data_IF_822338252938
#
_entry.id   IF_822338252938
#
_cell.length_a   1.000
_cell.length_b   1.000
_cell.length_c   1.000
_cell.angle_alpha   90.00
_cell.angle_beta   90.00
_cell.angle_gamma   90.00
#
_symmetry.space_group_name_H-M   'P 1'
#
loop_
_entity.id
_entity.type
_entity.pdbx_description
1 polymer ?
#
# COMPACT_ATOMS: atom_id res chain seq x y z
N UNK A 1 27.78 2.16 -26.64
CA UNK A 1 27.44 3.56 -25.65
C UNK A 1 25.88 2.74 -25.38
N UNK A 2 25.54 2.18 -24.06
CA UNK A 2 24.40 1.69 -23.81
C UNK A 2 23.76 2.44 -23.27
N UNK A 3 22.64 2.72 -24.24
CA UNK A 3 21.78 3.88 -23.62
C UNK A 3 21.01 2.78 -22.14
N UNK A 4 21.73 3.82 -20.94
CA UNK A 4 20.90 3.64 -19.72
C UNK A 4 18.91 4.17 -20.07
N UNK A 5 18.45 3.37 -20.81
CA UNK A 5 16.71 4.09 -20.25
C UNK A 5 16.97 4.69 -19.02
N UNK A 6 16.44 6.09 -19.09
CA UNK A 6 16.42 6.27 -18.14
C UNK A 6 14.96 5.84 -17.13
N UNK A 7 14.36 4.82 -16.40
CA UNK A 7 13.76 4.46 -16.20
C UNK A 7 13.08 5.58 -14.42
N UNK A 8 13.90 6.46 -14.42
CA UNK A 8 13.34 6.92 -13.23
C UNK A 8 12.24 8.33 -13.77
N UNK A 9 12.49 8.50 -15.28
CA UNK A 9 11.08 9.23 -15.87
C UNK A 9 9.84 9.21 -15.57
N UNK A 10 9.62 8.19 -16.13
CA UNK A 10 8.11 7.64 -16.38
C UNK A 10 7.67 7.18 -14.50
N UNK A 11 8.57 6.90 -13.35
CA UNK A 11 8.35 6.71 -12.04
C UNK A 11 7.88 8.03 -11.50
N UNK A 12 8.84 9.12 -11.87
CA UNK A 12 8.52 10.79 -11.37
C UNK A 12 6.94 10.99 -11.35
N UNK A 13 6.37 10.79 -12.58
CA UNK A 13 5.27 11.11 -13.05
C UNK A 13 4.20 10.33 -11.91
N UNK A 14 4.48 9.39 -11.37
CA UNK A 14 3.57 8.18 -10.37
C UNK A 14 3.72 9.45 -9.48
N UNK A 15 2.12 9.56 -8.79
CA UNK A 15 1.71 10.09 -7.27
C UNK A 15 2.37 9.16 -5.99
N UNK A 16 2.76 9.80 -5.39
CA UNK A 16 2.99 9.33 -3.97
C UNK A 16 2.03 7.98 -3.38
N UNK A 17 2.37 6.94 -3.13
CA UNK A 17 1.69 6.34 -3.04
C UNK A 17 1.55 6.78 -0.86
N UNK A 18 0.22 7.19 -0.42
CA UNK A 18 0.35 7.68 1.11
C UNK A 18 0.02 6.23 2.13
N UNK A 19 -1.74 5.72 1.33
CA UNK A 19 -2.08 4.81 1.99
C UNK A 19 -3.03 3.72 0.83
N UNK A 20 -4.41 3.40 1.74
CA UNK A 20 -5.34 2.45 1.16
C UNK A 20 -6.07 3.57 0.10
N UNK A 21 -6.34 4.45 0.59
CA UNK A 21 -6.75 5.78 -0.24
C UNK A 21 -6.45 6.13 -1.42
N UNK A 22 -5.38 6.40 -1.62
CA UNK A 22 -4.86 6.57 -3.15
C UNK A 22 -4.24 5.37 -4.03
N UNK A 23 -4.34 4.33 -3.21
CA UNK A 23 -4.27 2.89 -3.91
C UNK A 23 -3.70 2.43 -5.54
N UNK A 24 -5.83 2.50 -5.73
CA UNK A 24 -5.83 2.57 -7.32
C UNK A 24 -5.39 3.64 -7.51
N UNK A 25 -5.24 4.95 -7.67
CA UNK A 25 -4.90 5.54 -8.50
C UNK A 25 -3.38 5.51 -8.54
N UNK A 26 -2.77 5.53 -7.53
CA UNK A 26 -1.23 4.62 -7.61
C UNK A 26 -0.98 3.44 -8.05
N UNK A 27 -1.87 2.62 -8.10
CA UNK A 27 -1.50 1.23 -8.86
C UNK A 27 -1.58 1.34 -10.68
N UNK A 28 -2.91 2.36 -10.69
CA UNK A 28 -2.96 2.62 -12.46
C UNK A 28 -1.78 3.24 -13.22
N UNK A 29 -1.43 4.28 -12.60
CA UNK A 29 0.04 5.29 -12.71
C UNK A 29 1.26 4.72 -12.57
N UNK A 30 1.50 3.39 -11.53
CA UNK A 30 2.74 2.57 -11.69
C UNK A 30 2.96 1.80 -13.27
N UNK A 31 1.67 1.08 -12.59
CA UNK A 31 1.22 -0.25 -13.92
C UNK A 31 1.81 0.77 -15.25
N UNK A 32 0.72 2.06 -15.75
CA UNK A 32 1.87 2.63 -17.08
C UNK A 32 2.87 2.74 -16.91
N UNK A 33 3.66 3.49 -15.74
CA UNK A 33 5.19 3.93 -16.17
C UNK A 33 5.67 2.66 -16.18
N UNK A 34 5.39 1.07 -15.71
CA UNK A 34 6.07 -0.19 -15.76
C UNK A 34 6.09 -0.52 -17.29
N UNK A 35 4.80 -0.14 -17.87
CA UNK A 35 4.06 -0.50 -19.16
C UNK A 35 5.44 0.40 -20.18
N UNK A 36 5.68 1.49 -19.85
CA UNK A 36 6.11 2.45 -20.74
C UNK A 36 7.76 1.58 -20.97
N UNK A 37 8.23 1.34 -19.74
CA UNK A 37 9.47 0.86 -19.42
C UNK A 37 10.24 -0.24 -19.89
N UNK A 38 9.15 -1.24 -20.51
CA UNK A 38 8.95 -2.63 -20.82
C UNK A 38 9.07 -3.73 -19.38
N UNK A 39 9.16 -3.22 -18.28
CA UNK A 39 9.21 -3.78 -16.56
C UNK A 39 8.47 -4.21 -15.95
N UNK A 40 7.37 -4.52 -16.42
CA UNK A 40 6.22 -5.56 -16.14
C UNK A 40 5.87 -6.67 -15.85
N UNK A 41 6.91 -7.33 -16.52
CA UNK A 41 7.47 -8.84 -16.29
C UNK A 41 7.89 -8.68 -14.63
N UNK A 42 8.33 -7.71 -14.69
CA UNK A 42 9.39 -7.74 -13.52
C UNK A 42 8.49 -8.03 -11.77
N UNK A 43 7.05 -7.79 -11.71
CA UNK A 43 6.73 -7.78 -11.08
C UNK A 43 5.13 -8.92 -11.24
N UNK A 44 4.68 -9.25 -12.34
CA UNK A 44 4.37 -10.57 -12.99
C UNK A 44 4.36 -11.83 -12.04
N UNK A 45 3.70 -12.38 -11.50
CA UNK A 45 3.76 -13.59 -11.02
C UNK A 45 4.07 -14.96 -11.35
N UNK A 46 4.09 -14.96 -13.12
CA UNK A 46 4.42 -15.68 -13.75
C UNK A 46 5.98 -15.94 -14.59
N UNK A 47 6.43 -14.74 -14.48
CA UNK A 47 7.44 -14.24 -14.73
C UNK A 47 8.76 -15.45 -13.72
N UNK A 48 9.37 -16.20 -14.67
CA UNK A 48 10.94 -16.57 -13.74
C UNK A 48 11.89 -15.84 -14.50
N UNK A 49 13.14 -15.73 -13.63
CA UNK A 49 14.17 -15.68 -13.49
C UNK A 49 15.14 -16.27 -14.46
N UNK A 50 15.64 -15.58 -15.82
CA UNK A 50 16.51 -16.12 -16.58
C UNK A 50 17.39 -17.43 -16.22
N UNK A 51 17.77 -18.73 -16.35
CA UNK A 51 18.78 -19.48 -16.16
C UNK A 51 20.02 -18.90 -16.45
N UNK A 52 20.67 -18.21 -17.31
CA UNK A 52 21.71 -18.30 -18.32
C UNK A 52 22.42 -16.71 -17.93
N UNK A 53 23.54 -16.49 -18.80
CA UNK A 53 24.53 -14.91 -18.87
C UNK A 53 23.60 -14.11 -19.16
N UNK A 54 22.46 -14.41 -19.14
CA UNK A 54 21.44 -12.70 -18.21
C UNK A 54 21.00 -12.96 -17.36
N UNK A 55 21.53 -13.42 -16.16
CA UNK A 55 21.01 -13.23 -15.08
C UNK A 55 21.98 -12.42 -14.40
N UNK A 56 23.05 -11.63 -14.63
CA UNK A 56 23.36 -10.21 -13.78
C UNK A 56 22.43 -9.48 -14.63
N UNK A 57 22.13 -9.23 -15.63
CA UNK A 57 21.49 -7.66 -16.69
C UNK A 57 20.16 -7.65 -16.14
N UNK A 58 19.69 -8.78 -16.03
CA UNK A 58 18.00 -9.04 -15.63
C UNK A 58 17.87 -8.35 -13.84
N UNK A 59 18.93 -8.84 -12.90
CA UNK A 59 19.46 -8.90 -11.77
C UNK A 59 19.34 -7.44 -11.33
N UNK A 60 20.65 -6.82 -12.59
CA UNK A 60 20.27 -5.08 -11.98
C UNK A 60 19.47 -4.39 -12.27
N UNK A 61 18.52 -5.23 -13.52
CA UNK A 61 17.31 -4.02 -14.05
C UNK A 61 16.01 -4.65 -12.96
N UNK A 62 16.10 -5.89 -12.67
CA UNK A 62 15.06 -5.85 -11.40
C UNK A 62 15.52 -4.85 -10.03
N UNK A 63 16.81 -5.12 -9.51
CA UNK A 63 17.03 -3.80 -9.08
C UNK A 63 16.78 -2.31 -9.27
N UNK A 64 16.92 -2.43 -10.59
CA UNK A 64 16.57 -0.70 -10.48
C UNK A 64 14.94 -0.25 -10.76
N UNK A 65 13.93 -1.67 -10.86
CA UNK A 65 13.04 -1.53 -11.20
C UNK A 65 12.09 -1.08 -9.40
N UNK A 66 12.72 -2.25 -8.57
CA UNK A 66 12.63 -2.29 -7.00
C UNK A 66 12.65 -0.93 -6.66
N UNK A 67 14.36 0.06 -6.87
CA UNK A 67 13.90 1.54 -6.47
C UNK A 67 12.73 2.41 -7.39
N UNK A 68 12.99 1.88 -8.05
CA UNK A 68 12.02 2.90 -9.06
C UNK A 68 10.39 2.87 -8.29
N UNK A 69 9.98 1.72 -7.89
CA UNK A 69 8.61 1.06 -7.25
C UNK A 69 8.64 2.04 -5.94
N UNK A 70 9.80 1.98 -5.25
CA UNK A 70 9.59 2.50 -3.68
C UNK A 70 9.90 3.97 -3.65
N UNK A 71 10.77 4.47 -4.88
CA UNK A 71 10.77 6.57 -4.87
C UNK A 71 8.88 6.64 -5.06
N UNK A 72 8.44 5.84 -5.75
CA UNK A 72 6.85 6.11 -5.82
C UNK A 72 6.32 6.39 -4.32
N UNK A 73 6.77 6.04 -3.33
CA UNK A 73 6.06 5.83 -2.14
C UNK A 73 6.44 7.26 -1.30
N UNK A 74 5.20 7.00 0.08
CA UNK A 74 5.75 8.40 1.01
C UNK A 74 6.86 7.81 1.54
N UNK A 75 7.21 8.94 2.61
CA UNK A 75 9.12 8.82 2.99
C UNK A 75 8.45 7.78 4.13
N UNK A 76 7.43 7.39 5.00
CA UNK A 76 6.83 6.40 5.96
C UNK A 76 7.02 5.08 5.36
N UNK A 77 6.51 5.25 3.82
CA UNK A 77 5.96 3.96 3.32
C UNK A 77 7.69 2.90 2.89
N UNK A 78 8.39 3.97 2.44
CA UNK A 78 9.77 3.78 2.16
C UNK A 78 10.32 3.05 2.91
N UNK A 79 11.02 3.79 4.00
CA UNK A 79 11.15 3.34 5.15
C UNK A 79 11.03 1.98 5.83
N UNK A 80 9.66 1.86 5.72
CA UNK A 80 9.44 0.34 6.24
C UNK A 80 9.94 -0.62 5.74
N UNK A 81 9.98 -0.45 4.13
CA UNK A 81 10.26 -1.39 2.87
C UNK A 81 11.71 -1.43 2.08
N UNK A 82 12.72 -0.51 2.66
CA UNK A 82 14.40 -0.33 2.16
C UNK A 82 15.08 -1.21 2.11
N UNK A 83 14.31 -1.81 3.82
CA UNK A 83 15.56 -3.13 3.94
C UNK A 83 15.57 -4.30 2.98
N UNK A 84 14.23 -4.64 2.37
CA UNK A 84 13.83 -5.54 1.15
C UNK A 84 14.57 -4.98 0.14
N UNK A 85 15.69 -4.07 -0.11
CA UNK A 85 16.47 -3.97 -1.47
C UNK A 85 17.65 -4.35 -0.74
N UNK A 86 18.33 -4.62 0.25
CA UNK A 86 19.64 -5.63 0.77
C UNK A 86 19.51 -6.81 0.80
N UNK A 87 18.28 -7.10 1.04
CA UNK A 87 17.56 -8.39 1.18
C UNK A 87 18.46 -9.50 -0.18
N UNK A 88 18.96 -10.22 0.23
CA UNK A 88 19.67 -10.89 -0.85
C UNK A 88 19.57 -12.25 -1.17
N UNK A 89 18.88 -13.40 -0.06
CA UNK A 89 18.14 -14.72 -0.36
C UNK A 89 16.87 -14.76 -1.00
N UNK A 90 16.05 -13.64 -1.45
CA UNK A 90 14.74 -14.07 -2.34
C UNK A 90 15.24 -15.02 -3.65
N UNK A 91 14.37 -16.18 -3.63
CA UNK A 91 14.12 -16.65 -5.16
C UNK A 91 13.74 -16.15 -6.20
N UNK A 92 12.56 -15.19 -5.61
CA UNK A 92 12.14 -13.79 -6.28
C UNK A 92 12.52 -12.82 -6.20
N UNK A 93 12.12 -11.98 -7.44
CA UNK A 93 12.55 -10.73 -8.12
C UNK A 93 12.05 -9.73 -7.00
N UNK A 94 13.13 -9.01 -6.47
CA UNK A 94 12.88 -7.53 -5.53
C UNK A 94 11.59 -6.88 -5.67
N UNK A 95 11.54 -5.85 -7.25
CA UNK A 95 10.53 -5.55 -7.41
C UNK A 95 8.98 -6.20 -7.46
N UNK A 96 9.07 -7.66 -7.48
CA UNK A 96 7.53 -9.09 -7.11
C UNK A 96 7.38 -8.49 -5.42
N UNK A 97 8.65 -8.58 -4.86
CA UNK A 97 8.69 -8.75 -3.19
C UNK A 97 7.93 -7.63 -2.80
N UNK A 98 8.64 -6.37 -3.22
CA UNK A 98 8.20 -4.95 -2.75
C UNK A 98 6.47 -4.53 -3.15
N UNK A 99 6.75 -5.06 -4.34
CA UNK A 99 4.99 -5.00 -5.34
C UNK A 99 3.86 -5.42 -4.34
N UNK A 100 4.17 -6.88 -4.05
CA UNK A 100 3.41 -7.99 -3.47
C UNK A 100 2.90 -7.27 -2.13
N UNK A 101 3.93 -6.74 -1.49
CA UNK A 101 4.21 -6.17 0.01
C UNK A 101 3.28 -5.06 0.03
N UNK A 102 3.50 -4.15 -0.82
CA UNK A 102 2.68 -2.96 -1.08
C UNK A 102 1.49 -3.19 -1.52
N UNK A 103 0.74 -4.21 -2.14
CA UNK A 103 -0.40 -4.93 -2.77
C UNK A 103 -1.39 -5.07 -1.06
N UNK A 104 -0.39 -5.99 -0.71
CA UNK A 104 -0.78 -6.34 0.80
C UNK A 104 -1.34 -5.85 1.85
N UNK A 105 -0.41 -4.79 2.22
CA UNK A 105 -0.45 -4.01 2.83
C UNK A 105 -1.57 -2.74 3.25
N UNK A 106 -1.50 -2.25 1.34
CA UNK A 106 -2.25 -1.02 0.65
C UNK A 106 -3.28 -1.09 -0.17
N UNK A 107 -3.65 -2.78 -0.22
CA UNK A 107 -4.52 -3.29 -1.76
C UNK A 107 -6.03 -2.69 -1.71
N UNK A 108 -6.38 -3.25 -2.85
CA UNK A 108 -8.11 -3.28 -2.79
C UNK A 108 -8.77 -4.31 -2.20
N UNK A 109 -8.14 -5.03 -1.45
CA UNK A 109 -8.06 -6.61 -0.82
C UNK A 109 -8.74 -6.01 0.57
N UNK A 110 -9.81 -6.14 1.37
CA UNK A 110 -10.03 -6.64 2.59
C UNK A 110 -10.81 -5.18 2.81
N UNK A 111 -11.42 -4.95 3.87
CA UNK A 111 -12.29 -4.64 4.73
C UNK A 111 -11.96 -3.26 4.86
N UNK A 112 -11.32 -2.86 4.95
CA UNK A 112 -10.27 -1.66 5.54
C UNK A 112 -9.97 -0.71 4.18
N UNK A 113 -10.12 -1.40 3.07
CA UNK A 113 -10.10 -0.47 1.77
C UNK A 113 -11.15 0.13 1.71
N UNK A 114 -12.68 -1.05 1.83
CA UNK A 114 -13.82 -0.46 1.46
C UNK A 114 -13.72 0.79 2.57
N UNK A 115 -13.16 0.85 4.01
CA UNK A 115 -14.19 1.60 4.85
C UNK A 115 -13.14 2.92 4.49
N UNK A 116 -11.87 2.75 3.92
CA UNK A 116 -11.28 4.49 3.69
C UNK A 116 -12.21 4.89 2.19
N UNK A 117 -12.12 3.92 1.61
CA UNK A 117 -12.88 4.56 0.24
C UNK A 117 -14.13 5.19 0.49
N UNK A 118 -15.03 4.84 1.62
CA UNK A 118 -15.69 4.74 2.24
C UNK A 118 -16.07 6.29 3.29
N UNK A 119 -14.55 6.26 3.88
CA UNK A 119 -14.54 7.55 4.51
C UNK A 119 -14.20 8.73 3.58
N UNK A 120 -13.22 8.37 2.62
CA UNK A 120 -12.89 9.57 1.35
C UNK A 120 -14.05 10.26 0.45
N UNK A 121 -15.23 9.39 0.63
CA UNK A 121 -16.47 9.85 -0.63
C UNK A 121 -17.31 10.27 0.69
N UNK A 122 -17.84 10.38 2.04
CA UNK A 122 -17.79 10.96 3.30
C UNK A 122 -17.43 12.24 3.35
N UNK A 123 -16.04 12.02 3.43
CA UNK A 123 -15.03 13.57 3.34
C UNK A 123 -15.33 14.56 2.28
N UNK A 124 -15.92 14.05 0.75
CA UNK A 124 -16.11 14.44 -0.24
C UNK A 124 -16.86 15.14 0.18
N UNK A 125 -16.57 17.14 -0.57
CA UNK A 125 -17.75 18.00 -0.93
C UNK A 125 -17.57 18.21 -2.31
N UNK A 126 -18.59 18.35 -2.88
CA UNK A 126 -18.80 19.14 -4.36
C UNK A 126 -18.74 20.43 -4.13
N UNK A 127 -17.36 21.33 -4.78
CA UNK A 127 -17.19 22.44 -5.02
C UNK A 127 -18.34 23.33 -5.82
N UNK A 128 -18.22 24.73 -5.34
CA UNK A 128 -19.43 25.35 -6.30
C UNK A 128 -19.29 25.55 -7.55
N UNK A 129 -18.03 24.77 -8.48
CA UNK A 129 -17.77 25.17 -9.63
C UNK A 129 -17.55 23.64 -10.47
N UNK A 130 -17.79 22.70 -9.30
CA UNK A 130 -17.38 21.40 -9.60
C UNK A 130 -18.27 20.58 -10.47
N UNK A 131 -18.25 19.66 -11.26
CA UNK A 131 -18.78 18.86 -12.00
C UNK A 131 -19.81 17.62 -11.02
N UNK A 132 -20.52 17.77 -10.63
CA UNK A 132 -21.49 16.85 -9.89
C UNK A 132 -21.24 15.27 -10.62
N UNK A 133 -20.97 15.06 -11.33
CA UNK A 133 -21.11 14.07 -11.97
C UNK A 133 -20.15 13.25 -12.05
N UNK A 134 -18.84 14.16 -11.92
CA UNK A 134 -17.58 13.91 -11.67
C UNK A 134 -16.91 13.89 -10.32
N UNK A 135 -17.88 14.56 -9.84
CA UNK A 135 -18.01 14.37 -8.06
C UNK A 135 -18.51 13.08 -7.56
N UNK A 136 -19.21 12.74 -8.23
CA UNK A 136 -19.96 11.44 -7.91
C UNK A 136 -19.49 10.13 -8.04
N UNK A 137 -18.41 9.63 -7.52
CA UNK A 137 -17.38 8.64 -7.29
C UNK A 137 -18.03 7.69 -6.49
N UNK A 138 -19.28 7.57 -7.06
CA UNK A 138 -19.92 6.63 -5.96
C UNK A 138 -19.71 4.63 -6.66
N UNK A 139 -19.20 5.15 -8.40
CA UNK A 139 -19.10 3.78 -9.48
C UNK A 139 -18.23 2.90 -8.30
N UNK A 140 -17.08 3.40 -7.40
CA UNK A 140 -15.80 2.38 -6.57
C UNK A 140 -16.63 2.13 -5.77
N UNK A 141 -17.94 2.36 -4.63
CA UNK A 141 -18.36 2.05 -3.77
C UNK A 141 -19.46 1.33 -4.23
N UNK A 142 -19.89 0.57 -5.24
CA UNK A 142 -20.96 0.21 -5.91
C UNK A 142 -20.57 -1.63 -5.98
N UNK A 143 -19.26 -1.63 -5.88
CA UNK A 143 -18.37 -2.88 -6.03
C UNK A 143 -18.13 -3.38 -4.96
N UNK A 144 -17.86 -2.18 -3.89
CA UNK A 144 -17.65 -2.94 -2.56
C UNK A 144 -19.13 -3.66 -1.66
N UNK A 145 -18.20 -5.08 -1.30
CA UNK A 145 -19.41 -5.66 -0.70
C UNK A 145 -19.63 -5.22 0.72
N UNK A 146 -20.80 -5.13 0.86
CA UNK A 146 -20.64 -4.55 2.74
C UNK A 146 -20.58 -5.75 3.74
N UNK A 147 -19.91 -5.31 5.15
CA UNK A 147 -19.75 -6.12 5.93
C UNK A 147 -19.96 -5.26 7.34
N UNK A 148 -21.03 -5.13 8.21
CA UNK A 148 -21.23 -5.13 9.50
C UNK A 148 -20.27 -5.06 10.35
N UNK A 149 -19.77 -6.41 10.41
CA UNK A 149 -19.11 -6.12 11.92
C UNK A 149 -17.75 -5.37 11.39
N UNK A 150 -17.44 -5.51 10.41
CA UNK A 150 -15.90 -4.91 9.91
C UNK A 150 -15.89 -3.73 9.72
N UNK A 151 -16.76 -3.38 9.37
CA UNK A 151 -17.36 -1.65 9.19
C UNK A 151 -17.12 -1.42 11.14
N UNK A 152 -17.83 -1.80 11.59
CA UNK A 152 -17.61 -2.01 13.41
C UNK A 152 -16.12 -1.70 13.87
N UNK A 153 -15.58 -2.99 13.85
CA UNK A 153 -13.89 -2.91 13.49
C UNK A 153 -13.38 -1.64 12.90
N UNK A 154 -13.19 -1.33 12.07
CA UNK A 154 -12.79 -0.15 11.39
C UNK A 154 -12.89 1.53 11.56
N UNK A 155 -14.31 1.72 12.32
CA UNK A 155 -15.05 3.13 13.05
C UNK A 155 -13.98 2.38 13.99
N UNK A 156 -14.24 1.78 15.02
CA UNK A 156 -13.56 1.75 16.11
C UNK A 156 -12.06 2.02 16.31
N UNK A 157 -11.11 1.41 15.21
CA UNK A 157 -9.81 1.48 14.88
C UNK A 157 -9.13 3.07 14.66
N UNK A 158 -10.63 3.15 13.63
CA UNK A 158 -10.26 4.99 12.93
C UNK A 158 -10.19 6.13 13.96
N UNK A 159 -11.47 5.77 15.53
CA UNK A 159 -11.74 6.46 16.26
C UNK A 159 -10.73 6.27 17.48
N UNK A 160 -9.22 5.62 17.72
CA UNK A 160 -9.07 5.68 18.26
C UNK A 160 -7.99 6.80 18.22
N UNK A 161 -7.23 7.18 19.47
CA UNK A 161 -6.13 8.15 19.76
C UNK A 161 -4.79 7.63 19.48
N UNK A 162 -4.01 8.69 19.22
CA UNK A 162 -2.69 8.56 17.98
C UNK A 162 -1.96 7.53 19.18
N UNK A 163 -2.06 7.50 20.37
CA UNK A 163 -0.85 6.92 21.89
C UNK A 163 -1.77 5.36 20.94
N UNK A 164 -2.57 4.98 20.35
CA UNK A 164 -2.94 3.46 20.06
C UNK A 164 -2.34 3.27 18.23
N UNK A 165 -1.53 3.92 17.82
CA UNK A 165 -1.45 4.25 16.31
C UNK A 165 -0.17 2.83 16.26
N UNK A 166 0.65 2.40 16.96
CA UNK A 166 1.27 1.08 16.60
C UNK A 166 0.65 -0.18 16.69
N UNK A 167 -0.52 -0.48 17.79
CA UNK A 167 -1.64 -1.49 17.53
C UNK A 167 -2.68 -1.36 16.10
N UNK A 168 -2.94 0.10 15.62
CA UNK A 168 -3.94 0.04 14.38
C UNK A 168 -2.88 -0.09 13.56
N UNK A 169 -1.80 0.42 13.48
CA UNK A 169 -1.01 0.12 12.54
C UNK A 169 -0.81 -1.33 12.17
N UNK A 170 -0.71 -2.49 13.66
CA UNK A 170 -0.47 -3.67 13.48
C UNK A 170 -2.10 -4.59 13.13
N UNK A 171 -3.00 -3.88 13.57
CA UNK A 171 -4.35 -4.36 12.69
C UNK A 171 -4.43 -4.43 11.24
N UNK A 172 -3.67 -2.84 10.74
CA UNK A 172 -4.10 -2.52 9.39
C UNK A 172 -3.20 -3.55 8.94
N UNK A 173 -2.00 -3.97 9.02
CA UNK A 173 -1.14 -5.14 8.36
C UNK A 173 -0.89 -5.94 9.34
N UNK A 174 -2.05 -6.87 9.41
CA UNK A 174 -2.08 -7.75 9.33
C UNK A 174 -2.86 -8.77 8.83
N UNK A 175 -3.18 -10.25 8.69
CA UNK A 175 -3.38 -11.05 7.66
C UNK A 175 -5.14 -11.49 8.59
N UNK A 176 -5.32 -11.47 9.77
CA UNK A 176 -6.22 -11.64 10.78
C UNK A 176 -6.83 -10.05 11.08
N UNK A 177 -8.32 -9.63 10.89
CA UNK A 177 -9.05 -8.82 11.16
C UNK A 177 -8.81 -8.70 12.84
N UNK A 178 -9.04 -7.85 13.71
CA UNK A 178 -8.80 -8.38 15.34
C UNK A 178 -10.63 -8.15 15.60
N UNK A 179 -10.81 -8.59 16.32
CA UNK A 179 -12.03 -9.12 17.30
C UNK A 179 -12.58 -7.85 17.69
N UNK A 180 -13.71 -7.61 18.06
CA UNK A 180 -13.94 -6.03 19.05
C UNK A 180 -13.53 -6.45 20.24
N UNK A 181 -13.44 -7.73 20.70
CA UNK A 181 -12.86 -8.30 22.55
C UNK A 181 -11.14 -7.23 21.81
N UNK A 182 -10.71 -7.84 20.89
CA UNK A 182 -9.25 -7.52 20.85
C UNK A 182 -8.71 -6.64 20.96
N UNK A 183 -9.72 -5.36 20.17
CA UNK A 183 -9.59 -3.88 20.28
C UNK A 183 -9.60 -3.70 21.91
N UNK A 184 -10.60 -3.99 22.64
CA UNK A 184 -11.11 -3.90 23.92
C UNK A 184 -10.13 -4.19 24.76
N UNK A 185 -9.82 -5.15 25.05
CA UNK A 185 -8.14 -5.93 25.57
C UNK A 185 -7.27 -4.77 25.30
N UNK A 186 -6.89 -4.61 23.84
CA UNK A 186 -5.77 -3.74 23.86
C UNK A 186 -5.72 -1.92 24.32
N UNK A 187 -6.90 -1.41 23.90
CA UNK A 187 -7.10 -0.20 24.90
C UNK A 187 -7.02 -0.73 26.54
N UNK A 188 -7.60 -1.64 27.01
CA UNK A 188 -7.45 -1.51 28.63
C UNK A 188 -5.91 -2.07 28.78
N UNK A 189 -4.77 -3.13 28.09
CA UNK A 189 -3.48 -3.14 28.52
C UNK A 189 -2.67 -1.67 28.05
N UNK A 190 -3.06 -1.32 27.11
CA UNK A 190 -2.14 0.00 27.35
C UNK A 190 -2.36 1.00 28.22
N UNK A 191 -4.13 1.40 28.97
CA UNK A 191 -4.68 2.07 30.25
C UNK A 191 -3.57 1.68 31.60
N UNK A 192 -3.59 0.47 31.46
CA UNK A 192 -2.85 -0.42 32.45
C UNK A 192 -1.25 -0.18 32.68
N UNK A 193 -0.64 -0.51 31.62
CA UNK A 193 0.77 -0.09 31.43
C UNK A 193 1.13 1.13 31.88
N UNK A 194 0.19 2.68 31.46
CA UNK A 194 0.51 4.03 31.84
C UNK A 194 0.03 4.00 33.43
N UNK A 195 -0.80 3.38 33.90
CA UNK A 195 -1.18 3.49 35.32
C UNK A 195 -0.23 2.82 36.15
N UNK A 196 0.85 2.08 35.49
CA UNK A 196 2.04 1.82 36.16
C UNK A 196 3.02 2.41 36.29
N UNK A 197 3.28 3.60 34.93
CA UNK A 197 4.43 4.10 34.93
C UNK A 197 4.45 5.51 35.60
N UNK A 198 2.82 5.89 36.25
CA UNK A 198 2.61 6.84 36.69
C UNK A 198 2.76 6.97 38.37
N UNK A 199 3.24 6.09 38.63
CA UNK A 199 3.65 5.62 40.42
C UNK A 199 5.20 5.80 40.72
#
# INVERSE_FOLDING_TARGET
MSSNDNISKPFESVPKLSGKENYVVWKQRLTLALLLTRSNSFIDPNTEAPADSSLDTWTDRDNQVARAILSTTSESILSAHIDHLNDFIAELPRSRVIFKALEKLHGTSGLQYSFALGGKFLDSRCGDQEDVEAWAQYRELKLIKFDLDALCINVLLNGLPDRFGSFVDSSWTGEKNPSIEDIKVSILRCVLYWTQEVW
#
